data_IF_557838212407
#
_entry.id   IF_557838212407
#
_cell.length_a   1.000
_cell.length_b   1.000
_cell.length_c   1.000
_cell.angle_alpha   90.00
_cell.angle_beta   90.00
_cell.angle_gamma   90.00
#
_symmetry.space_group_name_H-M   'P 1'
#
loop_
_entity.id
_entity.type
_entity.pdbx_description
1 polymer ?
#
# COMPACT_ATOMS: atom_id res chain seq x y z
N UNK A 1 5.13 64.60 -28.52
CA UNK A 1 4.29 64.03 -29.24
C UNK A 1 3.81 62.61 -28.63
N UNK A 2 2.75 62.49 -28.33
CA UNK A 2 2.55 60.83 -27.32
C UNK A 2 1.48 60.23 -28.51
N UNK A 3 1.54 59.30 -29.13
CA UNK A 3 1.03 58.51 -29.92
C UNK A 3 0.28 57.42 -29.16
N UNK A 4 -0.75 57.66 -28.84
CA UNK A 4 -1.94 56.37 -28.62
C UNK A 4 -2.48 55.55 -29.48
N UNK A 5 -1.54 54.34 -29.17
CA UNK A 5 -2.51 53.42 -30.29
C UNK A 5 -3.50 52.57 -29.76
N UNK A 6 -4.63 52.49 -30.55
CA UNK A 6 -6.09 52.23 -30.27
C UNK A 6 -5.56 50.41 -29.92
N UNK A 7 -6.84 50.12 -28.89
CA UNK A 7 -6.92 48.72 -28.77
C UNK A 7 -7.39 48.05 -29.41
N UNK A 8 -6.80 46.86 -29.55
CA UNK A 8 -6.90 45.72 -30.12
C UNK A 8 -8.04 45.08 -30.38
N UNK A 9 -9.15 45.05 -31.15
CA UNK A 9 -10.58 44.40 -30.97
C UNK A 9 -9.77 42.87 -30.60
N UNK A 10 -11.40 41.99 -29.61
CA UNK A 10 -11.44 40.91 -29.29
C UNK A 10 -12.04 40.51 -30.32
N UNK A 11 -11.52 39.32 -31.28
CA UNK A 11 -12.74 38.78 -31.70
C UNK A 11 -13.17 37.80 -31.65
N UNK A 12 -14.65 38.21 -31.48
CA UNK A 12 -15.50 36.68 -31.26
C UNK A 12 -15.58 35.50 -31.68
N UNK A 13 -15.43 34.58 -30.87
CA UNK A 13 -15.88 33.33 -31.57
C UNK A 13 -16.88 32.94 -32.18
N UNK A 14 -16.92 32.62 -33.64
CA UNK A 14 -17.82 32.36 -34.31
C UNK A 14 -18.58 31.04 -33.67
N UNK A 15 -20.10 30.77 -33.95
CA UNK A 15 -20.71 29.56 -33.53
C UNK A 15 -20.22 28.52 -34.20
N UNK A 16 -19.46 28.32 -35.05
CA UNK A 16 -18.96 27.13 -35.64
C UNK A 16 -18.06 26.44 -35.36
N UNK A 17 -17.09 27.46 -34.08
CA UNK A 17 -16.07 27.09 -33.86
C UNK A 17 -16.32 26.29 -31.94
N UNK A 18 -17.28 26.80 -31.73
CA UNK A 18 -17.97 26.14 -30.66
C UNK A 18 -18.42 25.00 -30.90
N UNK A 19 -19.27 25.13 -31.66
CA UNK A 19 -19.60 23.77 -32.37
C UNK A 19 -18.89 22.35 -32.54
N UNK A 20 -17.79 22.94 -33.03
CA UNK A 20 -16.58 21.67 -33.74
C UNK A 20 -15.78 21.50 -32.36
N UNK A 21 -15.57 22.98 -31.30
CA UNK A 21 -15.06 22.43 -30.10
C UNK A 21 -15.39 20.99 -29.16
N UNK A 22 -17.21 20.84 -29.36
CA UNK A 22 -17.88 20.26 -28.93
C UNK A 22 -18.17 18.99 -29.01
N UNK A 23 -18.58 18.53 -30.27
CA UNK A 23 -18.20 17.52 -31.65
C UNK A 23 -16.81 16.77 -30.90
N UNK A 24 -15.77 17.16 -31.10
CA UNK A 24 -14.30 17.04 -31.03
C UNK A 24 -13.78 16.65 -29.15
N UNK A 25 -15.15 17.54 -28.44
CA UNK A 25 -14.65 16.73 -26.53
C UNK A 25 -15.65 15.37 -26.98
N UNK A 26 -16.92 15.78 -27.46
CA UNK A 26 -17.87 14.29 -27.26
C UNK A 26 -17.01 13.01 -27.59
N UNK A 27 -16.15 13.41 -28.93
CA UNK A 27 -15.95 12.04 -29.66
C UNK A 27 -14.93 11.25 -28.78
N UNK A 28 -13.59 12.66 -27.93
CA UNK A 28 -12.61 11.73 -27.05
C UNK A 28 -13.29 11.75 -25.63
N UNK A 29 -14.35 11.95 -25.21
CA UNK A 29 -15.27 11.16 -24.41
C UNK A 29 -15.59 9.42 -24.38
N UNK A 30 -16.56 9.43 -25.94
CA UNK A 30 -16.51 8.37 -26.75
C UNK A 30 -15.51 7.37 -26.69
N UNK A 31 -14.28 7.82 -27.11
CA UNK A 31 -13.09 7.43 -27.26
C UNK A 31 -12.76 7.12 -26.07
N UNK A 32 -12.80 7.55 -24.91
CA UNK A 32 -12.22 6.97 -23.75
C UNK A 32 -12.76 6.42 -22.95
N UNK A 33 -14.47 6.36 -23.24
CA UNK A 33 -15.56 5.52 -22.61
C UNK A 33 -14.94 3.96 -23.65
N UNK A 34 -14.92 4.23 -25.00
CA UNK A 34 -14.89 2.74 -25.47
C UNK A 34 -13.99 2.46 -25.37
N UNK A 35 -12.36 2.87 -25.27
CA UNK A 35 -11.01 2.79 -25.03
C UNK A 35 -11.05 2.07 -23.21
N UNK A 36 -11.91 2.39 -22.07
CA UNK A 36 -12.19 2.12 -20.54
C UNK A 36 -12.97 -0.01 -21.08
N UNK A 37 -14.02 -0.03 -21.65
CA UNK A 37 -14.61 -0.87 -22.02
C UNK A 37 -13.57 -1.79 -22.53
N UNK A 38 -12.86 -1.73 -23.69
CA UNK A 38 -11.60 -2.63 -24.45
C UNK A 38 -11.03 -3.65 -23.44
N UNK A 39 -10.77 -2.86 -22.77
CA UNK A 39 -9.38 -3.04 -21.98
C UNK A 39 -9.55 -3.88 -21.17
N UNK A 40 -11.36 -4.08 -20.36
CA UNK A 40 -11.10 -4.42 -19.48
C UNK A 40 -11.39 -6.40 -19.26
N UNK A 41 -11.23 -6.62 -20.53
CA UNK A 41 -10.85 -8.56 -20.86
C UNK A 41 -9.31 -9.01 -20.57
N UNK A 42 -8.58 -7.93 -20.74
CA UNK A 42 -7.05 -8.18 -20.01
C UNK A 42 -6.60 -7.78 -19.04
N UNK A 43 -7.33 -6.42 -18.26
CA UNK A 43 -7.60 -6.23 -16.61
C UNK A 43 -7.74 -7.19 -15.81
N UNK A 44 -8.98 -8.04 -16.13
CA UNK A 44 -9.16 -8.91 -15.22
C UNK A 44 -8.22 -9.72 -14.52
N UNK A 45 -7.10 -9.84 -14.90
CA UNK A 45 -6.18 -10.64 -14.56
C UNK A 45 -4.81 -10.10 -13.93
N UNK A 46 -5.00 -8.40 -13.77
CA UNK A 46 -4.09 -7.28 -13.04
C UNK A 46 -3.98 -7.95 -11.53
N UNK A 47 -2.45 -7.63 -10.52
CA UNK A 47 -2.48 -8.40 -9.23
C UNK A 47 -3.18 -7.30 -8.68
N UNK A 48 -3.54 -5.91 -8.96
CA UNK A 48 -4.35 -5.00 -8.80
C UNK A 48 -5.58 -5.75 -8.16
N UNK A 49 -6.06 -6.30 -9.38
CA UNK A 49 -7.55 -6.79 -9.32
C UNK A 49 -7.95 -7.91 -8.49
N UNK A 50 -6.63 -9.24 -8.50
CA UNK A 50 -6.93 -10.16 -8.09
C UNK A 50 -6.45 -9.64 -6.00
N UNK A 51 -6.26 -8.66 -6.20
CA UNK A 51 -6.07 -8.01 -4.17
C UNK A 51 -7.19 -7.64 -4.22
N UNK A 52 -7.85 -6.86 -4.96
CA UNK A 52 -8.85 -6.26 -4.86
C UNK A 52 -10.31 -7.28 -4.46
N UNK A 53 -10.23 -8.23 -5.51
CA UNK A 53 -10.92 -9.66 -5.19
C UNK A 53 -10.74 -10.33 -4.48
N UNK A 54 -9.59 -10.08 -3.45
CA UNK A 54 -9.35 -11.11 -1.98
C UNK A 54 -9.75 -9.88 -0.97
N UNK A 55 -10.11 -8.97 -1.54
CA UNK A 55 -10.24 -8.05 -0.05
C UNK A 55 -12.36 -7.96 -0.02
N UNK A 56 -12.65 -8.07 -1.13
CA UNK A 56 -14.03 -8.12 -1.75
C UNK A 56 -14.74 -9.15 -0.86
N UNK A 57 -13.91 -10.60 -0.79
CA UNK A 57 -14.74 -11.73 -0.18
C UNK A 57 -15.54 -12.58 -1.50
N UNK A 58 -14.80 -13.03 -2.70
CA UNK A 58 -15.97 -13.39 -3.69
C UNK A 58 -16.21 -14.87 -3.49
N UNK A 59 -16.19 -15.14 -2.14
CA UNK A 59 -16.64 -16.96 -1.69
C UNK A 59 -17.89 -16.79 -0.70
N UNK A 60 -18.97 -17.77 -1.21
CA UNK A 60 -20.06 -17.69 -0.14
C UNK A 60 -19.81 -18.86 1.42
N UNK A 61 -18.22 -18.76 1.25
CA UNK A 61 -17.89 -19.45 2.69
C UNK A 61 -16.60 -18.50 3.16
N UNK A 62 -16.82 -16.93 2.73
CA UNK A 62 -15.25 -16.56 3.48
C UNK A 62 -16.21 -15.44 4.59
N UNK A 63 -14.90 -15.94 5.60
CA UNK A 63 -15.30 -15.62 7.08
C UNK A 63 -14.89 -14.17 7.63
N UNK A 64 -13.76 -14.39 6.57
CA UNK A 64 -12.60 -12.98 7.63
C UNK A 64 -11.52 -12.60 6.51
N UNK A 65 -11.19 -11.73 6.63
CA UNK A 65 -10.05 -11.37 5.70
C UNK A 65 -8.33 -11.25 7.16
N UNK A 66 -7.62 -11.80 6.69
CA UNK A 66 -6.34 -11.18 7.45
C UNK A 66 -5.15 -11.18 6.76
N UNK A 67 -4.12 -9.72 7.39
CA UNK A 67 -3.05 -9.42 6.77
C UNK A 67 -1.57 -9.87 7.83
N UNK A 68 -1.02 -10.70 7.16
CA UNK A 68 0.35 -10.58 7.69
C UNK A 68 1.75 -10.03 7.11
N UNK A 69 2.26 -8.59 7.79
CA UNK A 69 2.94 -8.16 6.95
C UNK A 69 4.29 -7.82 7.80
N UNK A 70 5.49 -8.30 6.84
CA UNK A 70 6.57 -8.29 7.25
C UNK A 70 7.67 -7.26 6.63
N UNK A 71 8.10 -6.51 7.86
CA UNK A 71 9.56 -6.24 7.40
C UNK A 71 11.05 -6.35 7.83
N UNK A 72 11.53 -7.58 7.25
CA UNK A 72 12.74 -8.76 8.00
C UNK A 72 14.17 -7.60 8.00
N UNK A 73 14.04 -6.56 7.54
CA UNK A 73 15.27 -5.46 7.33
C UNK A 73 15.28 -4.93 8.82
N UNK A 74 16.58 -4.45 9.20
CA UNK A 74 17.30 -3.71 10.00
C UNK A 74 17.94 -2.07 9.50
N UNK A 75 18.36 -1.13 10.75
CA UNK A 75 19.00 -0.14 10.26
C UNK A 75 18.66 1.06 9.18
N UNK A 76 18.77 1.84 9.29
CA UNK A 76 18.19 3.34 8.62
C UNK A 76 18.97 3.07 7.06
N UNK A 77 19.48 2.84 6.82
CA UNK A 77 19.82 2.46 5.07
C UNK A 77 18.25 1.56 4.32
N UNK A 78 18.03 0.69 5.64
CA UNK A 78 16.86 -0.14 5.03
C UNK A 78 15.49 0.90 5.51
N UNK A 79 15.38 2.35 5.18
CA UNK A 79 14.18 2.59 5.38
C UNK A 79 13.47 2.34 4.60
N UNK A 80 13.51 2.31 3.11
CA UNK A 80 12.79 1.61 1.96
C UNK A 80 11.69 0.62 2.91
N UNK A 81 12.10 -0.40 3.17
CA UNK A 81 11.23 -1.57 3.35
C UNK A 81 10.04 -1.69 4.51
N UNK A 82 10.73 -0.62 5.02
CA UNK A 82 9.47 -0.55 6.48
C UNK A 82 8.61 0.59 5.98
N UNK A 83 9.42 1.63 5.18
CA UNK A 83 8.33 2.36 4.61
C UNK A 83 7.36 1.87 3.45
N UNK A 84 7.96 0.84 2.92
CA UNK A 84 7.05 -0.17 1.92
C UNK A 84 5.67 -0.87 2.65
N UNK A 85 6.27 -1.33 4.15
CA UNK A 85 5.44 -2.07 4.85
C UNK A 85 4.12 -1.14 5.53
N UNK A 86 4.92 -0.59 6.22
CA UNK A 86 3.65 0.94 6.55
C UNK A 86 2.84 1.12 5.57
N UNK A 87 3.25 1.14 4.18
CA UNK A 87 2.09 2.00 3.29
C UNK A 87 1.21 0.51 3.38
N UNK A 88 1.81 -0.42 3.05
CA UNK A 88 0.51 -1.45 2.67
C UNK A 88 -0.36 -1.99 3.86
N UNK A 89 0.21 -1.55 4.88
CA UNK A 89 -0.51 -1.91 6.57
C UNK A 89 -2.10 -0.57 5.91
N UNK A 90 -1.36 0.80 5.75
CA UNK A 90 -2.55 1.18 5.47
C UNK A 90 -3.64 1.51 4.67
N UNK A 91 -2.86 0.92 3.43
CA UNK A 91 -3.67 0.17 2.43
C UNK A 91 -4.69 -0.88 2.79
N UNK A 92 -3.86 -2.17 3.45
CA UNK A 92 -5.01 -2.71 3.95
C UNK A 92 -6.34 -2.31 4.68
N UNK A 93 -5.79 -1.67 5.92
CA UNK A 93 -6.80 -0.84 6.49
C UNK A 93 -7.83 -0.17 5.77
N UNK A 94 -7.27 0.64 5.06
CA UNK A 94 -8.19 1.05 4.19
C UNK A 94 -9.56 0.49 3.45
N UNK A 95 -8.80 -0.72 2.99
CA UNK A 95 -9.73 -1.94 1.97
C UNK A 95 -10.59 -2.85 3.22
N UNK A 96 -10.69 -2.46 4.73
CA UNK A 96 -11.45 -2.82 5.49
C UNK A 96 -11.00 -3.99 6.51
N UNK A 97 -9.65 -4.53 6.15
CA UNK A 97 -9.13 -5.20 7.50
C UNK A 97 -8.83 -4.25 8.75
N UNK A 98 -9.54 -4.73 9.69
CA UNK A 98 -9.33 -4.05 10.89
C UNK A 98 -8.31 -4.84 11.66
N UNK A 99 -7.67 -3.87 12.86
CA UNK A 99 -6.16 -4.11 13.23
C UNK A 99 -6.11 -5.34 13.99
N UNK A 100 -7.17 -5.80 14.45
CA UNK A 100 -7.03 -7.31 14.96
C UNK A 100 -6.67 -8.21 14.35
N UNK A 101 -7.14 -7.82 13.25
CA UNK A 101 -6.75 -9.00 12.21
C UNK A 101 -5.84 -8.81 11.04
N UNK A 102 -4.67 -7.65 11.52
CA UNK A 102 -3.14 -7.50 11.06
C UNK A 102 -2.25 -7.62 11.80
N UNK A 103 -0.94 -8.58 11.50
CA UNK A 103 0.11 -9.23 12.42
C UNK A 103 0.89 -8.19 12.12
N UNK A 104 1.39 -7.21 12.37
CA UNK A 104 2.40 -6.35 11.69
C UNK A 104 3.58 -6.68 12.45
N UNK A 105 4.93 -6.84 11.89
CA UNK A 105 6.41 -7.15 12.07
C UNK A 105 7.37 -6.45 11.56
N UNK A 106 8.17 -5.70 12.56
CA UNK A 106 9.04 -4.16 12.41
C UNK A 106 10.31 -4.65 12.67
N UNK A 107 11.31 -5.28 12.07
CA UNK A 107 12.21 -5.58 12.51
C UNK A 107 13.35 -4.29 13.07
N UNK A 108 12.69 -3.03 12.77
CA UNK A 108 13.71 -1.81 13.62
C UNK A 108 12.30 -0.97 13.77
N UNK A 109 12.76 -0.02 14.15
CA UNK A 109 11.54 1.70 14.24
C UNK A 109 12.88 2.94 13.63
N UNK A 110 12.68 2.99 12.82
CA UNK A 110 13.11 4.19 11.86
C UNK A 110 12.93 5.43 12.52
N UNK A 111 11.41 5.30 12.86
CA UNK A 111 10.60 6.83 13.32
C UNK A 111 11.58 7.08 14.08
N UNK A 112 11.87 6.51 15.09
CA UNK A 112 13.37 6.84 16.52
C UNK A 112 14.49 7.02 16.34
N UNK A 113 14.75 6.60 14.76
CA UNK A 113 16.69 6.72 15.00
C UNK A 113 16.66 7.79 14.57
N UNK A 114 18.38 8.30 15.20
CA UNK A 114 18.49 9.86 15.33
C UNK A 114 19.02 9.94 14.34
N UNK A 115 18.66 9.64 13.36
CA UNK A 115 19.24 9.82 11.40
C UNK A 115 17.66 10.34 11.06
N UNK A 116 16.79 10.00 11.48
CA UNK A 116 15.52 10.77 10.89
C UNK A 116 15.30 11.94 11.15
N UNK A 117 15.34 13.01 9.98
CA UNK A 117 15.32 14.28 10.28
C UNK A 117 13.56 14.90 10.54
N UNK A 118 12.96 13.54 10.64
CA UNK A 118 11.34 13.89 11.57
C UNK A 118 11.34 12.85 12.02
N UNK A 119 11.30 13.09 13.19
CA UNK A 119 10.70 11.93 14.48
C UNK A 119 9.45 11.77 14.48
N UNK A 120 9.24 10.54 14.76
CA UNK A 120 7.76 9.82 14.64
C UNK A 120 7.54 9.54 13.49
N UNK A 121 8.02 9.92 12.49
CA UNK A 121 7.55 9.98 10.99
C UNK A 121 8.24 9.48 9.83
N UNK A 122 7.19 8.36 9.19
CA UNK A 122 8.15 7.82 8.08
C UNK A 122 7.04 8.26 6.58
N UNK A 123 7.89 8.24 6.23
CA UNK A 123 7.04 8.86 4.45
C UNK A 123 7.60 7.80 3.23
N UNK A 124 6.38 7.89 2.09
CA UNK A 124 6.83 6.51 1.30
C UNK A 124 7.39 7.96 0.24
N UNK A 125 7.00 9.00 0.06
CA UNK A 125 7.94 9.78 -0.86
C UNK A 125 8.95 11.13 -0.38
N UNK A 126 9.17 11.69 -1.11
CA UNK A 126 10.11 13.04 -0.79
C UNK A 126 9.74 14.13 -0.50
N UNK A 127 8.25 14.33 -1.14
CA UNK A 127 7.55 15.23 -1.05
C UNK A 127 6.81 15.24 0.82
N UNK A 128 6.80 13.90 1.63
CA UNK A 128 6.39 14.30 2.90
C UNK A 128 4.97 13.97 3.00
N UNK A 129 4.08 13.96 2.67
CA UNK A 129 2.78 13.84 2.05
C UNK A 129 1.86 12.81 2.95
N UNK A 130 2.22 12.26 3.63
CA UNK A 130 1.61 11.52 3.85
C UNK A 130 2.42 11.01 5.33
N UNK A 131 2.45 10.73 6.52
CA UNK A 131 3.20 10.08 7.73
C UNK A 131 2.43 8.54 7.42
N UNK A 132 3.10 7.83 7.07
CA UNK A 132 3.19 6.26 7.28
C UNK A 132 2.81 5.59 8.60
N UNK A 133 3.57 6.13 9.56
CA UNK A 133 3.72 5.90 10.75
C UNK A 133 2.94 6.24 11.65
N UNK A 134 2.78 7.57 11.53
CA UNK A 134 0.79 8.25 12.33
C UNK A 134 1.37 7.66 13.75
N UNK A 135 -0.37 7.93 14.10
CA UNK A 135 -0.73 7.73 15.69
C UNK A 135 -1.77 6.20 16.02
N UNK A 136 -2.19 5.66 14.76
CA UNK A 136 -2.61 4.66 15.25
C UNK A 136 -2.35 3.29 14.71
N UNK A 137 -0.50 3.30 14.64
CA UNK A 137 -0.27 2.09 14.25
C UNK A 137 0.29 0.93 15.58
N UNK A 138 -0.28 -0.39 14.97
CA UNK A 138 -0.45 -1.16 16.23
C UNK A 138 0.91 -1.99 15.33
N UNK A 139 1.74 -2.58 16.26
CA UNK A 139 2.90 -2.96 15.81
C UNK A 139 3.25 -4.21 16.72
N UNK A 140 2.82 -5.65 16.30
CA UNK A 140 3.00 -6.87 17.28
C UNK A 140 4.64 -7.22 17.29
N UNK A 141 5.12 -7.28 16.43
CA UNK A 141 6.69 -7.97 16.66
C UNK A 141 7.13 -6.89 16.58
N UNK A 142 8.12 -6.29 17.21
CA UNK A 142 9.52 -5.42 17.09
C UNK A 142 10.66 -5.84 17.42
N UNK A 143 11.82 -5.35 16.36
CA UNK A 143 13.14 -5.55 16.94
C UNK A 143 13.30 -7.05 16.66
N UNK A 144 14.12 -7.43 17.13
CA UNK A 144 14.52 -8.67 17.67
C UNK A 144 13.68 -9.95 17.86
N UNK A 145 12.21 -9.38 18.30
CA UNK A 145 11.18 -10.38 18.20
C UNK A 145 11.18 -10.85 16.32
N UNK A 146 11.32 -10.15 15.53
CA UNK A 146 10.98 -10.39 13.92
C UNK A 146 12.10 -11.49 13.66
N UNK A 147 11.90 -12.48 13.58
CA UNK A 147 12.59 -14.02 13.32
C UNK A 147 11.80 -15.06 12.25
N UNK A 148 12.76 -15.84 11.46
CA UNK A 148 11.58 -16.91 11.08
C UNK A 148 10.88 -17.30 11.11
N UNK A 149 11.29 -18.04 12.70
CA UNK A 149 10.65 -18.65 13.90
C UNK A 149 9.33 -18.52 14.45
N UNK A 150 9.14 -16.72 14.72
CA UNK A 150 8.31 -16.65 14.90
C UNK A 150 7.32 -16.05 13.91
N UNK A 151 7.62 -16.06 12.32
CA UNK A 151 6.79 -16.04 11.96
C UNK A 151 6.15 -16.78 11.33
N UNK A 152 7.24 -18.31 11.70
CA UNK A 152 6.61 -19.73 11.13
C UNK A 152 5.92 -20.20 12.71
N UNK A 153 6.10 -19.26 13.71
CA UNK A 153 4.67 -20.13 14.74
C UNK A 153 3.51 -18.94 14.10
N UNK A 154 3.65 -17.82 13.79
CA UNK A 154 2.19 -17.25 13.68
C UNK A 154 1.43 -17.94 12.66
N UNK A 155 2.25 -18.30 11.55
CA UNK A 155 1.55 -18.74 10.28
C UNK A 155 0.88 -20.08 10.63
N UNK A 156 1.37 -20.86 11.40
CA UNK A 156 1.20 -22.60 11.90
C UNK A 156 0.42 -22.49 13.19
N UNK A 157 0.21 -21.42 13.53
CA UNK A 157 -0.64 -21.00 15.43
C UNK A 157 0.18 -21.88 16.48
N UNK A 158 1.62 -21.69 16.36
CA UNK A 158 2.41 -22.94 17.07
C UNK A 158 3.13 -22.31 18.43
N UNK A 159 2.45 -20.95 18.87
CA UNK A 159 2.80 -20.02 19.81
C UNK A 159 3.18 -20.10 20.94
N UNK A 160 4.23 -19.88 21.84
CA UNK A 160 5.02 -20.27 23.21
C UNK A 160 3.53 -19.65 24.23
N UNK A 161 3.41 -20.41 25.20
CA UNK A 161 2.20 -20.26 26.31
C UNK A 161 2.77 -18.98 26.81
N UNK A 162 1.05 -18.06 27.23
CA UNK A 162 1.20 -16.83 27.57
C UNK A 162 1.25 -15.87 26.11
N UNK A 163 1.44 -15.89 24.89
CA UNK A 163 1.17 -15.29 23.71
C UNK A 163 0.28 -14.42 23.47
N UNK A 164 0.36 -13.13 23.81
CA UNK A 164 -1.04 -12.62 23.68
C UNK A 164 -2.15 -13.12 22.63
N UNK A 165 -3.93 -12.43 22.22
CA UNK A 165 -4.15 -13.35 21.32
C UNK A 165 -3.77 -11.93 20.13
N UNK A 166 -3.66 -10.43 20.24
CA UNK A 166 -3.14 -9.66 19.36
C UNK A 166 -2.00 -10.15 18.63
N UNK A 167 -0.98 -10.98 18.93
CA UNK A 167 0.42 -11.45 18.49
C UNK A 167 -0.19 -13.13 17.80
N UNK A 168 -1.18 -13.32 17.77
CA UNK A 168 -1.52 -14.65 16.90
C UNK A 168 -2.54 -14.40 15.76
N UNK A 169 -2.27 -14.98 14.91
CA UNK A 169 -2.94 -15.16 13.53
C UNK A 169 -4.18 -16.07 13.73
N UNK A 170 -5.51 -15.80 14.33
CA UNK A 170 -6.30 -16.32 14.59
C UNK A 170 -7.38 -17.07 13.21
N UNK A 171 -7.61 -17.43 12.56
CA UNK A 171 -8.04 -17.29 11.27
C UNK A 171 -8.44 -19.09 11.59
N UNK A 172 -9.81 -19.19 10.39
CA UNK A 172 -10.21 -20.42 10.58
C UNK A 172 -10.23 -20.98 8.55
N UNK A 173 -10.97 -21.89 8.74
CA UNK A 173 -11.41 -22.42 7.44
C UNK A 173 -11.93 -21.72 6.21
N UNK A 174 -12.57 -20.56 7.02
CA UNK A 174 -13.09 -19.36 5.72
C UNK A 174 -12.27 -18.00 5.33
N UNK A 175 -11.30 -18.08 6.30
CA UNK A 175 -10.44 -17.12 6.31
C UNK A 175 -9.54 -16.79 5.06
N UNK A 176 -9.33 -15.44 4.08
CA UNK A 176 -8.29 -14.99 3.74
C UNK A 176 -6.74 -14.91 4.40
N UNK A 177 -5.82 -14.47 4.00
CA UNK A 177 -4.66 -14.47 4.46
C UNK A 177 -3.40 -13.62 3.19
N UNK A 178 -3.34 -12.33 3.42
CA UNK A 178 -2.33 -11.64 2.56
C UNK A 178 -1.30 -12.03 3.85
N UNK A 179 -0.16 -12.41 2.71
CA UNK A 179 1.31 -12.25 3.71
C UNK A 179 1.93 -11.64 2.71
N UNK A 180 2.86 -10.68 2.87
CA UNK A 180 3.42 -9.66 2.66
C UNK A 180 4.98 -9.72 3.65
N UNK A 181 6.04 -10.18 2.94
CA UNK A 181 7.40 -10.29 3.14
C UNK A 181 8.29 -9.09 2.66
N UNK A 182 9.08 -8.10 3.28
CA UNK A 182 9.97 -7.39 2.44
C UNK A 182 11.09 -7.28 3.15
N UNK A 183 12.72 -6.99 2.27
CA UNK A 183 13.49 -7.41 3.35
C UNK A 183 15.17 -7.59 1.67
N UNK A 184 15.69 -7.70 2.27
CA UNK A 184 17.34 -8.54 1.52
C UNK A 184 16.90 -10.30 1.70
N UNK A 185 17.46 -10.32 0.21
CA UNK A 185 17.98 -11.53 -0.40
C UNK A 185 18.10 -12.23 -1.34
N UNK A 186 18.18 -13.48 -1.69
CA UNK A 186 18.69 -14.01 -2.92
C UNK A 186 18.37 -15.37 -3.34
N UNK A 187 19.01 -15.62 -4.32
CA UNK A 187 18.48 -17.19 -5.29
C UNK A 187 17.91 -18.20 -3.94
N UNK A 188 16.86 -18.44 -3.46
CA UNK A 188 16.36 -19.30 -2.62
C UNK A 188 16.66 -19.17 -1.27
N UNK A 189 16.85 -17.75 -0.79
CA UNK A 189 17.14 -17.69 0.19
C UNK A 189 16.59 -15.88 0.37
N UNK A 190 15.85 -15.80 1.89
CA UNK A 190 15.73 -14.30 2.63
C UNK A 190 16.54 -13.93 3.74
N UNK A 191 16.78 -12.79 3.65
CA UNK A 191 17.45 -12.19 5.29
C UNK A 191 16.66 -12.05 5.76
N UNK A 192 16.54 -12.48 7.37
CA UNK A 192 16.09 -11.67 8.24
C UNK A 192 17.49 -11.06 9.32
N UNK A 193 16.90 -9.68 9.49
CA UNK A 193 17.47 -8.75 10.17
C UNK A 193 19.34 -8.71 9.52
N UNK A 194 20.05 -8.95 10.43
CA UNK A 194 21.30 -8.91 10.32
C UNK A 194 22.04 -10.08 10.15
N UNK A 195 21.13 -11.58 10.36
CA UNK A 195 21.73 -12.71 10.64
C UNK A 195 22.04 -13.15 8.50
N UNK A 196 23.07 -13.87 9.07
CA UNK A 196 23.96 -14.54 8.06
C UNK A 196 23.20 -15.84 7.09
N UNK A 197 22.50 -16.42 8.29
CA UNK A 197 22.08 -17.88 7.68
C UNK A 197 20.92 -17.75 6.76
#
# INVERSE_FOLDING_TARGET
>A
GFGTTPPRARGTATGSDTMRAWTVLALVLVALVAGAAASDAGAANTPARRAEAFFEGGSSNHTSNWAVLVDASRYWFNYRHIANTLSLYRTVKRLGIPDSNIILMLADDVSCSPRNSFPASVFGNANHRANLYGDNIEVDYRGYEVTPENLLRVLTDRHLPGTPRSKRLLTDAGSNVFLYITGHGGDEFMKFQDQTE
#
